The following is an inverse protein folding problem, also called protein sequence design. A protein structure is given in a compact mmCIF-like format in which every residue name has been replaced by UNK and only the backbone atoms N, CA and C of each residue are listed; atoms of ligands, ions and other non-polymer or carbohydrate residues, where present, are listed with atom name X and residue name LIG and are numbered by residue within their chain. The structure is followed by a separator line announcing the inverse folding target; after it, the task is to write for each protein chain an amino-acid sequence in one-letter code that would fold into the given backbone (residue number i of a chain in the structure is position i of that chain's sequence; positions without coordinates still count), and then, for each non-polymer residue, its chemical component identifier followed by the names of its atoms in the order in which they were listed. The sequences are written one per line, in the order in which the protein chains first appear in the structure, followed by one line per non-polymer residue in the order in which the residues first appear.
data_IF_507033734618
#
_entry.id   IF_507033734618
#
_cell.length_a   1.000
_cell.length_b   1.000
_cell.length_c   1.000
_cell.angle_alpha   90.00
_cell.angle_beta   90.00
_cell.angle_gamma   90.00
#
_symmetry.space_group_name_H-M   'P 1'
#
loop_
_entity.id
_entity.type
_entity.pdbx_description
1 polymer ?
#
# COMPACT_ATOMS: atom_id res chain seq x y z
N UNK A 1 8.81 15.88 13.49
CA UNK A 1 7.46 15.15 12.72
C UNK A 1 7.45 15.14 11.32
N UNK A 2 8.33 13.93 10.23
CA UNK A 2 7.96 14.55 8.91
C UNK A 2 6.59 14.39 8.75
N UNK A 3 6.21 16.08 8.61
CA UNK A 3 4.95 16.21 7.65
C UNK A 3 4.35 15.11 6.37
N UNK A 4 5.26 15.00 5.95
CA UNK A 4 5.54 13.74 4.39
C UNK A 4 4.86 12.52 4.84
N UNK A 5 4.85 11.61 5.98
CA UNK A 5 4.84 10.44 6.24
C UNK A 5 3.03 10.45 7.22
N UNK A 6 2.83 11.29 7.44
CA UNK A 6 1.54 11.47 8.04
C UNK A 6 -0.12 11.17 7.30
N UNK A 7 0.33 11.51 5.68
CA UNK A 7 -1.29 10.90 5.26
C UNK A 7 -0.69 9.14 4.97
N UNK A 8 0.37 8.87 4.41
CA UNK A 8 0.57 7.22 4.27
C UNK A 8 -0.02 6.51 5.35
N UNK A 9 0.47 7.05 6.85
CA UNK A 9 -0.25 7.01 7.94
C UNK A 9 -1.71 6.69 8.45
N UNK A 10 -2.30 7.88 8.56
CA UNK A 10 -3.20 7.70 8.36
C UNK A 10 -4.31 7.35 7.01
N UNK A 11 -3.99 7.38 5.72
CA UNK A 11 -4.65 5.82 4.54
C UNK A 11 -4.05 4.89 5.37
N UNK A 12 -3.26 4.17 5.86
CA UNK A 12 -3.22 2.89 6.94
C UNK A 12 -4.28 2.40 8.11
N UNK A 13 -4.33 3.73 9.00
CA UNK A 13 -5.27 3.69 9.48
C UNK A 13 -6.55 3.31 9.13
N UNK A 14 -7.12 4.29 8.19
CA UNK A 14 -8.68 4.26 6.90
C UNK A 14 -8.82 2.68 6.87
N UNK A 15 -7.66 2.49 6.05
CA UNK A 15 -7.27 0.54 5.97
C UNK A 15 -8.09 -0.35 6.85
N UNK A 16 -7.40 0.38 7.89
CA UNK A 16 -7.45 -1.08 9.61
C UNK A 16 -8.80 -0.90 9.77
N UNK A 17 -9.66 0.44 9.68
CA UNK A 17 -10.79 0.37 9.75
C UNK A 17 -11.70 -0.12 9.00
N UNK A 18 -11.89 0.21 8.21
CA UNK A 18 -12.38 -0.11 6.55
C UNK A 18 -12.23 -1.86 6.58
N UNK A 19 -11.20 -2.81 6.90
CA UNK A 19 -11.37 -3.95 7.19
C UNK A 19 -12.08 -4.63 8.43
N UNK A 20 -11.98 -3.43 9.21
CA UNK A 20 -12.94 -4.20 10.56
C UNK A 20 -14.48 -4.19 10.72
N UNK A 21 -14.86 -2.84 9.51
CA UNK A 21 -15.92 -2.96 9.03
C UNK A 21 -16.13 -3.86 7.97
N UNK A 22 -15.23 -4.88 7.26
CA UNK A 22 -15.67 -5.70 6.41
C UNK A 22 -16.02 -6.76 7.50
N UNK A 23 -14.63 -7.32 8.42
CA UNK A 23 -15.04 -7.96 9.20
C UNK A 23 -16.67 -8.45 10.27
N UNK A 24 -16.91 -7.17 10.60
CA UNK A 24 -17.97 -6.66 11.06
C UNK A 24 -19.60 -7.54 10.20
N UNK A 25 -19.48 -6.82 9.35
CA UNK A 25 -19.86 -7.44 7.63
C UNK A 25 -20.42 -9.18 7.75
N UNK A 26 -19.36 -9.80 7.67
CA UNK A 26 -19.20 -10.99 7.67
C UNK A 26 -19.55 -11.50 9.45
N UNK A 27 -19.35 -11.01 10.10
CA UNK A 27 -19.49 -11.57 11.33
C UNK A 27 -21.06 -11.27 11.20
N UNK A 28 -22.14 -10.61 10.71
CA UNK A 28 -23.15 -9.92 10.82
C UNK A 28 -24.28 -11.10 9.86
N UNK A 29 -23.77 -11.41 8.86
CA UNK A 29 -23.99 -12.20 7.70
C UNK A 29 -24.02 -13.58 8.44
N UNK A 30 -22.98 -14.16 9.34
CA UNK A 30 -22.99 -15.53 10.32
C UNK A 30 -24.61 -15.51 10.85
N UNK A 31 -24.48 -13.65 11.81
CA UNK A 31 -25.35 -13.77 12.85
C UNK A 31 -27.22 -13.67 12.22
N UNK A 32 -27.10 -14.12 10.82
CA UNK A 32 -28.66 -13.82 10.12
C UNK A 32 -29.15 -12.60 10.29
N UNK A 33 -28.33 -11.38 10.09
CA UNK A 33 -28.68 -10.53 11.02
C UNK A 33 -27.72 -9.19 9.40
N UNK A 34 -28.32 -9.43 8.39
CA UNK A 34 -27.71 -8.93 7.55
C UNK A 34 -27.21 -7.30 7.59
N UNK A 35 -26.51 -6.97 7.68
CA UNK A 35 -26.12 -5.68 7.69
C UNK A 35 -24.95 -4.73 6.70
N UNK A 36 -25.44 -4.31 5.80
CA UNK A 36 -25.15 -4.10 4.39
C UNK A 36 -24.25 -2.60 4.38
N UNK A 37 -24.77 -1.86 5.41
CA UNK A 37 -23.81 -0.80 5.52
C UNK A 37 -22.47 -0.69 5.68
N UNK A 38 -22.42 -1.73 6.62
CA UNK A 38 -20.80 -2.47 7.26
C UNK A 38 -19.72 -2.83 6.03
N UNK A 39 -20.67 -3.34 5.14
CA UNK A 39 -19.67 -3.90 3.63
C UNK A 39 -19.66 -2.59 3.09
N UNK A 40 -19.98 -1.45 3.11
CA UNK A 40 -20.29 -0.19 2.13
C UNK A 40 -19.51 0.49 2.39
N UNK A 41 -19.40 1.10 3.59
CA UNK A 41 -18.98 1.71 4.81
C UNK A 41 -17.17 1.46 4.67
N UNK A 42 -17.15 -0.48 4.81
CA UNK A 42 -15.93 -0.98 5.04
C UNK A 42 -15.01 -1.00 3.56
N UNK A 43 -15.78 -1.27 2.23
CA UNK A 43 -15.26 -0.71 1.14
C UNK A 43 -14.71 1.06 0.66
N UNK A 44 -15.70 1.96 0.95
CA UNK A 44 -15.20 2.92 1.29
C UNK A 44 -14.43 3.57 1.99
N UNK A 45 -13.56 3.47 3.31
CA UNK A 45 -13.04 3.53 4.25
C UNK A 45 -11.38 2.69 3.59
N UNK A 46 -11.75 1.93 3.09
CA UNK A 46 -10.66 0.71 2.77
C UNK A 46 -9.92 1.53 1.71
N UNK A 47 -10.97 1.71 0.56
CA UNK A 47 -10.59 2.34 -1.06
C UNK A 47 -10.19 4.03 -0.73
N UNK A 48 -10.71 4.33 -0.06
CA UNK A 48 -9.99 5.93 0.83
C UNK A 48 -8.66 5.95 1.03
N UNK A 49 -8.04 5.18 2.09
CA UNK A 49 -7.36 4.70 2.74
C UNK A 49 -6.55 4.00 1.37
N UNK A 50 -6.48 3.55 1.00
CA UNK A 50 -5.60 2.80 -0.22
C UNK A 50 -5.33 4.42 -1.00
N UNK A 51 -6.24 4.83 -1.13
CA UNK A 51 -6.27 6.52 -1.89
C UNK A 51 -5.34 6.94 -1.68
N UNK A 52 -5.19 7.48 0.05
CA UNK A 52 -4.35 8.44 0.47
C UNK A 52 -2.66 7.90 1.03
N UNK A 53 -2.69 6.20 1.01
CA UNK A 53 -1.71 5.39 1.05
C UNK A 53 -0.61 5.64 -0.57
N UNK A 54 -1.68 6.05 -1.40
CA UNK A 54 -0.44 5.65 -3.04
C UNK A 54 0.36 6.67 -3.30
N UNK A 55 0.69 7.79 -2.47
CA UNK A 55 1.24 8.71 -2.70
C UNK A 55 2.59 8.80 -1.41
N UNK A 56 2.70 7.94 -0.81
CA UNK A 56 3.66 7.44 -0.02
C UNK A 56 4.89 7.47 -0.84
N UNK A 57 5.90 8.08 -0.09
CA UNK A 57 6.96 8.19 -0.67
C UNK A 57 7.75 6.74 -0.03
N UNK A 58 8.58 6.14 -1.19
CA UNK A 58 9.39 4.86 -1.14
C UNK A 58 10.39 4.92 0.26
N UNK A 59 10.48 3.95 1.08
CA UNK A 59 11.33 4.17 2.03
C UNK A 59 12.71 4.35 1.73
N UNK A 60 13.14 4.95 2.01
CA UNK A 60 14.32 4.73 1.78
C UNK A 60 15.55 3.67 1.82
N UNK A 61 15.97 3.11 0.69
CA UNK A 61 16.34 1.96 0.59
C UNK A 61 17.62 1.55 1.89
N UNK A 62 16.96 0.41 2.40
CA UNK A 62 17.92 -0.37 3.39
C UNK A 62 19.46 -0.44 3.13
N UNK A 63 20.41 -0.74 4.11
CA UNK A 63 21.90 -0.46 4.01
C UNK A 63 22.10 -1.99 3.64
N UNK A 64 21.43 -2.89 3.77
CA UNK A 64 21.53 -4.56 3.97
C UNK A 64 21.61 -5.00 2.88
N UNK A 65 21.58 -4.39 1.78
CA UNK A 65 20.98 -4.81 0.49
C UNK A 65 22.07 -4.08 -0.94
N UNK A 66 22.63 -3.07 0.18
CA UNK A 66 23.18 -2.03 -1.20
C UNK A 66 24.50 -2.82 -2.19
N UNK A 67 25.20 -3.16 -1.82
CA UNK A 67 25.88 -3.99 -2.92
C UNK A 67 25.18 -4.94 -4.48
N UNK A 68 24.56 -5.54 -3.53
CA UNK A 68 23.45 -6.83 -4.20
C UNK A 68 22.57 -5.18 -5.24
N UNK A 69 22.34 -4.40 -4.74
CA UNK A 69 21.12 -3.47 -5.87
C UNK A 69 22.44 -2.46 -6.77
N UNK A 70 24.01 -2.82 -6.41
CA UNK A 70 24.94 -2.16 -7.21
C UNK A 70 25.31 -2.86 -8.60
N UNK A 71 24.82 -4.31 -8.87
CA UNK A 71 25.64 -4.96 -9.03
C UNK A 71 23.89 -4.85 -10.08
N UNK A 72 22.83 -5.56 -9.80
CA UNK A 72 22.06 -4.85 -10.55
C UNK A 72 21.80 -3.79 -11.64
N UNK A 73 22.02 -2.83 -11.17
CA UNK A 73 21.97 -1.56 -11.49
C UNK A 73 23.16 -1.73 -12.79
N UNK A 74 24.39 -1.76 -12.47
CA UNK A 74 25.19 -1.99 -13.36
C UNK A 74 25.07 -3.00 -14.61
N UNK A 75 24.18 -4.32 -14.75
CA UNK A 75 23.46 -5.11 -15.34
C UNK A 75 23.06 -4.21 -16.40
N UNK A 76 21.60 -3.55 -15.33
CA UNK A 76 20.54 -2.90 -16.37
C UNK A 76 20.97 -1.60 -16.91
N UNK A 77 22.32 -0.76 -17.09
CA UNK A 77 22.82 0.04 -17.51
C UNK A 77 23.29 -0.97 -18.92
N UNK A 78 24.54 -1.64 -18.69
CA UNK A 78 24.91 -2.61 -19.73
C UNK A 78 24.17 -3.03 -20.75
N UNK A 79 23.12 -3.17 -20.21
CA UNK A 79 21.73 -3.84 -21.45
C UNK A 79 21.15 -2.30 -22.12
N UNK A 80 21.08 -1.58 -21.70
CA UNK A 80 21.00 -0.39 -21.82
C UNK A 80 21.63 0.13 -22.96
N UNK A 81 22.53 0.36 -22.94
CA UNK A 81 24.01 1.01 -23.95
C UNK A 81 23.98 -0.10 -24.55
N UNK A 82 23.72 -1.49 -24.68
CA UNK A 82 23.96 -2.54 -26.25
C UNK A 82 22.51 -2.24 -27.12
N UNK A 83 21.20 -1.99 -26.40
CA UNK A 83 20.41 -2.09 -26.80
C UNK A 83 20.17 -0.49 -27.56
N UNK A 84 21.42 0.52 -27.36
CA UNK A 84 21.64 2.03 -27.86
C UNK A 84 22.56 1.77 -28.91
N UNK A 85 23.14 0.73 -29.21
CA UNK A 85 24.63 0.19 -29.84
C UNK A 85 23.56 -0.51 -31.22
N UNK A 86 22.48 -0.79 -30.88
CA UNK A 86 21.72 -1.82 -32.26
C UNK A 86 21.33 -0.93 -32.39
#
# INVERSE_FOLDING_TARGET
MDEKNIVPRIGTFFIVIGLGAILLFIISDIAKTVYFDYLFLGLLLSGFGIYLRRNAEKPPPSGRFAGWRKMRRKEKQEKKEEKKKE
#
